data_IF_046321104638
#
_entry.id   IF_046321104638
#
_cell.length_a   1.000
_cell.length_b   1.000
_cell.length_c   1.000
_cell.angle_alpha   90.00
_cell.angle_beta   90.00
_cell.angle_gamma   90.00
#
_symmetry.space_group_name_H-M   'P 1'
#
loop_
_entity.id
_entity.type
_entity.pdbx_description
1 polymer ?
#
# COMPACT_ATOMS: atom_id res chain seq x y z
N UNK A 1 20.74 68.22 -16.08
CA UNK A 1 19.89 67.44 -14.72
C UNK A 1 20.71 67.14 -13.49
N UNK A 2 20.03 68.52 -12.40
CA UNK A 2 20.92 68.50 -11.02
C UNK A 2 21.77 67.89 -10.40
N UNK A 3 23.10 67.82 -10.22
CA UNK A 3 23.98 67.71 -9.21
C UNK A 3 23.12 67.18 -7.64
N UNK A 4 22.34 67.69 -7.55
CA UNK A 4 21.19 68.03 -6.09
C UNK A 4 20.57 66.54 -6.23
N UNK A 5 19.68 66.42 -7.62
CA UNK A 5 18.65 65.27 -7.75
C UNK A 5 19.38 63.92 -7.51
N UNK A 6 20.73 63.60 -8.11
CA UNK A 6 21.45 62.78 -8.00
C UNK A 6 21.74 62.52 -6.88
N UNK A 7 22.31 63.00 -5.32
CA UNK A 7 22.56 63.45 -4.57
C UNK A 7 20.88 62.98 -3.62
N UNK A 8 20.10 63.35 -3.64
CA UNK A 8 18.86 62.84 -3.29
C UNK A 8 18.31 61.45 -3.60
N UNK A 9 18.50 61.21 -5.06
CA UNK A 9 18.62 59.68 -5.12
C UNK A 9 19.25 58.72 -4.81
N UNK A 10 20.81 59.03 -4.41
CA UNK A 10 21.21 58.51 -3.78
C UNK A 10 21.53 58.07 -1.95
N UNK A 11 20.95 59.44 -1.57
CA UNK A 11 20.50 59.35 0.07
C UNK A 11 19.08 58.32 0.28
N UNK A 12 18.20 58.37 -0.99
CA UNK A 12 17.02 57.70 -0.83
C UNK A 12 17.21 56.31 -0.62
N UNK A 13 18.14 56.05 -1.78
CA UNK A 13 18.45 54.64 -1.94
C UNK A 13 19.21 54.13 -0.57
N UNK A 14 20.39 55.26 -0.21
CA UNK A 14 21.05 54.40 0.69
C UNK A 14 20.19 54.35 2.23
N UNK A 15 19.47 54.85 2.78
CA UNK A 15 18.51 54.74 3.57
C UNK A 15 17.43 53.72 3.32
N UNK A 16 16.85 53.71 2.33
CA UNK A 16 15.90 52.33 1.58
C UNK A 16 16.68 50.68 2.22
N UNK A 17 18.26 50.71 2.03
CA UNK A 17 18.65 49.84 2.10
C UNK A 17 19.28 49.49 3.57
N UNK A 18 18.84 50.38 4.33
CA UNK A 18 19.23 50.25 5.72
C UNK A 18 18.22 49.59 6.79
N UNK A 19 16.94 49.52 6.27
CA UNK A 19 16.00 48.89 6.32
C UNK A 19 15.69 47.12 6.36
N UNK A 20 16.43 46.56 5.64
CA UNK A 20 16.46 45.27 5.15
C UNK A 20 18.36 44.97 5.74
N UNK A 21 18.87 45.81 6.24
CA UNK A 21 19.96 45.17 6.74
C UNK A 21 19.78 45.09 8.32
N UNK A 22 18.89 45.15 8.89
CA UNK A 22 18.22 44.65 9.99
C UNK A 22 18.20 42.74 9.59
N UNK A 23 19.18 41.93 10.24
CA UNK A 23 19.32 40.74 10.37
C UNK A 23 18.75 40.61 11.67
N UNK A 24 17.73 39.99 11.88
CA UNK A 24 17.06 39.98 13.37
C UNK A 24 17.99 39.59 14.50
N UNK A 25 19.02 40.29 14.57
CA UNK A 25 20.02 40.34 15.56
C UNK A 25 19.75 40.61 17.04
N UNK A 26 18.45 41.48 17.53
CA UNK A 26 18.14 42.66 18.45
C UNK A 26 17.05 42.09 19.54
N UNK A 27 16.99 40.50 19.57
CA UNK A 27 16.25 40.56 20.83
C UNK A 27 14.75 39.60 19.88
N UNK A 28 15.07 38.78 19.21
CA UNK A 28 14.21 37.53 18.88
C UNK A 28 14.03 36.46 19.95
N UNK A 29 13.38 35.98 20.89
CA UNK A 29 13.88 34.75 21.70
C UNK A 29 13.49 33.69 20.74
N UNK A 30 14.77 33.35 20.10
CA UNK A 30 14.93 32.15 19.25
C UNK A 30 13.93 31.09 19.73
N UNK A 31 13.05 30.40 19.35
CA UNK A 31 12.71 29.88 19.97
C UNK A 31 13.08 28.12 20.03
N UNK A 32 13.80 27.76 21.36
CA UNK A 32 14.70 27.05 21.95
C UNK A 32 14.78 25.81 21.40
N UNK A 33 15.61 25.33 19.88
CA UNK A 33 15.41 24.31 19.07
C UNK A 33 15.85 22.44 20.04
N UNK A 34 16.76 22.76 21.18
CA UNK A 34 16.75 22.34 22.12
C UNK A 34 16.08 21.49 23.75
N UNK A 35 15.15 22.29 23.91
CA UNK A 35 13.99 22.42 24.62
C UNK A 35 13.27 20.86 24.40
N UNK A 36 13.95 19.99 25.37
CA UNK A 36 13.23 18.44 25.58
C UNK A 36 12.42 18.96 26.37
N UNK A 37 10.76 18.43 25.08
CA UNK A 37 9.44 18.24 26.39
C UNK A 37 9.85 16.70 27.19
N UNK A 38 8.87 16.71 27.93
CA UNK A 38 8.71 15.60 28.83
C UNK A 38 7.79 14.54 28.00
N UNK A 39 8.60 13.67 27.79
CA UNK A 39 8.47 12.04 27.17
C UNK A 39 7.58 11.31 28.17
N UNK A 40 6.34 11.12 27.69
CA UNK A 40 5.34 10.42 28.78
C UNK A 40 6.08 9.09 28.71
N UNK A 41 6.06 8.95 30.26
CA UNK A 41 6.78 7.26 30.81
C UNK A 41 6.55 6.17 29.99
N UNK A 42 7.81 5.86 28.96
CA UNK A 42 7.65 4.67 28.13
C UNK A 42 7.25 3.20 29.05
N UNK A 43 5.68 2.86 29.24
CA UNK A 43 5.25 1.79 29.75
C UNK A 43 5.35 0.77 29.22
N UNK A 44 6.34 0.00 29.33
CA UNK A 44 6.83 -1.50 28.77
C UNK A 44 5.78 -2.37 28.96
N UNK A 45 4.70 -2.55 28.09
CA UNK A 45 3.93 -3.49 27.82
C UNK A 45 4.48 -4.84 28.55
N UNK A 46 3.76 -5.54 29.73
CA UNK A 46 4.02 -6.45 29.96
C UNK A 46 4.35 -7.36 29.53
N UNK A 47 5.53 -8.34 29.57
CA UNK A 47 6.03 -9.48 28.92
C UNK A 47 5.02 -10.57 28.33
N UNK A 48 4.27 -10.90 27.72
CA UNK A 48 3.40 -12.14 27.18
C UNK A 48 4.19 -12.89 26.67
N UNK A 49 5.12 -13.62 27.67
CA UNK A 49 5.60 -14.94 27.68
C UNK A 49 4.06 -15.88 28.20
N UNK A 50 4.01 -16.20 26.41
CA UNK A 50 3.09 -16.98 25.92
C UNK A 50 3.82 -18.37 26.16
N UNK A 51 2.97 -18.79 27.74
CA UNK A 51 3.60 -19.92 27.91
C UNK A 51 3.30 -21.09 26.90
N UNK A 52 4.47 -21.82 26.73
CA UNK A 52 4.47 -23.03 25.16
C UNK A 52 3.31 -23.82 25.24
N UNK A 53 2.66 -24.22 24.31
CA UNK A 53 1.68 -25.28 24.46
C UNK A 53 2.19 -26.22 25.24
N UNK A 54 1.10 -26.94 25.57
CA UNK A 54 1.47 -27.98 26.33
C UNK A 54 1.80 -29.53 25.24
N UNK A 55 2.84 -30.28 25.67
CA UNK A 55 2.42 -31.03 24.56
C UNK A 55 1.46 -32.12 24.69
N UNK A 56 0.79 -32.42 23.38
CA UNK A 56 -0.58 -32.91 23.65
C UNK A 56 -2.15 -32.42 24.01
N UNK A 57 -1.45 -30.90 24.29
CA UNK A 57 -3.17 -30.09 24.96
C UNK A 57 -4.31 -30.85 23.05
N UNK A 58 -4.98 -30.78 23.33
CA UNK A 58 -6.10 -30.06 21.98
C UNK A 58 -5.83 -28.76 21.35
N UNK A 59 -4.80 -29.00 20.11
CA UNK A 59 -5.01 -28.21 19.73
C UNK A 59 -6.36 -27.41 19.57
N UNK A 60 -6.19 -25.96 20.19
CA UNK A 60 -7.81 -25.03 19.53
C UNK A 60 -8.00 -25.58 17.95
N UNK A 61 -8.87 -26.51 17.74
CA UNK A 61 -9.67 -26.84 16.02
C UNK A 61 -9.47 -24.83 15.88
N UNK A 62 -8.49 -24.17 15.13
CA UNK A 62 -8.88 -22.92 14.22
C UNK A 62 -9.91 -23.57 13.42
N UNK A 63 -11.46 -23.05 13.98
CA UNK A 63 -12.14 -22.61 12.84
C UNK A 63 -11.35 -22.51 11.62
N UNK A 64 -12.22 -23.03 10.68
CA UNK A 64 -11.56 -23.09 9.27
C UNK A 64 -11.55 -21.00 9.02
N UNK A 65 -9.82 -20.96 9.19
CA UNK A 65 -9.59 -19.10 8.50
C UNK A 65 -10.49 -18.72 7.74
N UNK A 66 -10.70 -19.18 6.63
CA UNK A 66 -11.56 -18.89 5.53
C UNK A 66 -13.19 -18.63 6.08
N UNK A 67 -13.58 -19.12 6.96
CA UNK A 67 -14.85 -19.53 7.37
C UNK A 67 -15.00 -18.26 8.46
N UNK A 68 -14.10 -18.00 8.95
CA UNK A 68 -14.05 -17.09 9.98
C UNK A 68 -13.39 -15.97 9.65
N UNK A 69 -12.94 -15.71 8.10
CA UNK A 69 -13.16 -14.32 7.27
C UNK A 69 -14.35 -13.92 6.84
N UNK A 70 -15.15 -14.85 6.38
CA UNK A 70 -16.26 -14.83 5.86
C UNK A 70 -17.44 -14.41 6.62
N UNK A 71 -17.10 -14.27 8.06
CA UNK A 71 -18.63 -14.45 9.11
C UNK A 71 -18.12 -12.96 9.69
N UNK A 72 -16.67 -12.36 9.63
CA UNK A 72 -16.31 -11.06 10.03
C UNK A 72 -16.96 -10.21 8.33
N UNK A 73 -16.49 -10.67 7.35
CA UNK A 73 -16.76 -9.75 5.92
C UNK A 73 -17.94 -9.58 5.83
N UNK A 74 -19.22 -10.96 5.89
CA UNK A 74 -20.18 -10.67 5.76
C UNK A 74 -21.38 -11.27 6.43
N UNK A 75 -20.95 -11.40 7.71
CA UNK A 75 -21.84 -11.82 8.83
C UNK A 75 -22.15 -13.20 9.18
N UNK A 76 -22.71 -13.57 9.96
CA UNK A 76 -22.87 -15.27 10.62
C UNK A 76 -23.81 -15.92 9.91
N UNK A 77 -22.98 -17.15 9.66
CA UNK A 77 -23.94 -18.08 8.68
C UNK A 77 -23.70 -18.28 7.26
N UNK A 78 -23.25 -16.98 6.66
CA UNK A 78 -22.73 -16.86 5.36
C UNK A 78 -21.69 -17.59 4.65
N UNK A 79 -22.23 -18.36 3.42
CA UNK A 79 -21.82 -19.27 3.07
C UNK A 79 -21.74 -18.84 1.32
N UNK A 80 -20.39 -18.78 1.14
CA UNK A 80 -20.63 -18.66 -0.63
C UNK A 80 -21.50 -19.94 -1.61
N UNK A 81 -22.17 -19.53 -2.51
CA UNK A 81 -23.02 -19.90 -3.59
C UNK A 81 -22.35 -21.39 -4.05
N UNK A 82 -22.60 -22.32 -4.16
CA UNK A 82 -21.71 -24.18 -4.74
C UNK A 82 -21.20 -23.06 -6.42
N UNK A 83 -19.99 -23.32 -6.43
CA UNK A 83 -19.51 -22.63 -7.83
C UNK A 83 -20.63 -23.54 -8.91
N UNK A 84 -20.56 -22.79 -10.17
CA UNK A 84 -21.72 -23.39 -11.16
C UNK A 84 -20.65 -24.37 -11.94
N UNK A 85 -21.24 -25.49 -12.85
CA UNK A 85 -20.21 -26.67 -13.26
C UNK A 85 -19.58 -25.83 -14.44
N UNK A 86 -20.05 -25.05 -15.33
CA UNK A 86 -19.13 -23.88 -16.25
C UNK A 86 -17.66 -23.61 -15.43
N UNK A 87 -17.94 -23.06 -14.27
CA UNK A 87 -16.91 -22.45 -13.10
C UNK A 87 -16.24 -23.27 -12.94
N UNK A 88 -16.79 -24.55 -12.58
CA UNK A 88 -15.76 -25.36 -11.94
C UNK A 88 -14.76 -26.12 -12.79
N UNK A 89 -15.23 -26.24 -13.98
CA UNK A 89 -14.16 -26.86 -15.02
C UNK A 89 -13.64 -25.67 -16.00
N UNK A 90 -14.07 -25.09 -15.75
CA UNK A 90 -12.85 -23.55 -16.06
C UNK A 90 -11.48 -23.05 -15.15
N UNK A 91 -11.97 -23.38 -13.24
CA UNK A 91 -10.71 -23.91 -12.65
C UNK A 91 -10.36 -24.84 -12.93
N UNK A 92 -10.63 -26.05 -13.09
CA UNK A 92 -10.00 -26.96 -13.51
C UNK A 92 -8.76 -27.08 -15.08
N UNK A 93 -9.34 -26.90 -16.29
CA UNK A 93 -8.91 -26.14 -16.95
C UNK A 93 -7.31 -25.07 -16.61
N UNK A 94 -8.15 -24.25 -15.93
CA UNK A 94 -7.02 -23.17 -15.58
C UNK A 94 -5.96 -23.73 -14.62
N UNK A 95 -6.40 -25.01 -13.86
CA UNK A 95 -4.96 -25.64 -12.98
C UNK A 95 -5.11 -24.75 -11.29
N UNK A 96 -6.35 -24.42 -11.08
CA UNK A 96 -7.11 -23.60 -10.12
C UNK A 96 -6.93 -24.55 -8.57
N UNK A 97 -7.43 -25.52 -9.35
CA UNK A 97 -7.58 -26.73 -8.11
C UNK A 97 -6.81 -27.24 -7.24
N UNK A 98 -4.84 -26.95 -7.47
CA UNK A 98 -3.96 -27.36 -7.55
C UNK A 98 -2.91 -26.09 -6.93
N UNK A 99 -2.89 -25.52 -6.07
CA UNK A 99 -2.28 -24.57 -5.61
C UNK A 99 -0.98 -24.45 -4.95
N UNK A 100 0.17 -24.16 -5.87
CA UNK A 100 1.38 -24.31 -5.08
C UNK A 100 1.83 -23.19 -3.99
N UNK A 101 1.83 -24.22 -2.98
CA UNK A 101 2.18 -23.12 -1.58
C UNK A 101 3.31 -22.27 -1.76
N UNK A 102 4.57 -22.55 -2.79
CA UNK A 102 5.79 -22.21 -2.43
C UNK A 102 5.05 -20.63 -3.70
N UNK A 103 3.95 -20.82 -4.32
CA UNK A 103 3.98 -19.76 -5.68
C UNK A 103 4.05 -18.13 -5.66
N UNK A 104 3.86 -17.74 -3.85
CA UNK A 104 3.76 -16.80 -3.44
C UNK A 104 5.77 -15.97 -3.08
N UNK A 105 6.75 -17.23 -2.56
CA UNK A 105 7.78 -16.81 -2.77
C UNK A 105 8.61 -17.17 -3.75
N UNK A 106 7.80 -17.90 -5.24
CA UNK A 106 8.42 -18.36 -6.22
C UNK A 106 8.16 -16.59 -7.31
N UNK A 107 6.89 -16.40 -7.29
CA UNK A 107 6.22 -15.37 -7.89
C UNK A 107 7.59 -13.65 -7.55
N UNK A 108 7.97 -13.87 -6.42
CA UNK A 108 8.28 -12.77 -6.04
C UNK A 108 10.00 -12.79 -5.69
N UNK A 109 10.63 -13.44 -5.77
CA UNK A 109 11.70 -13.80 -6.26
C UNK A 109 12.30 -13.07 -7.42
N UNK A 110 13.41 -12.70 -7.49
CA UNK A 110 14.49 -11.81 -8.54
C UNK A 110 14.81 -13.12 -9.65
N UNK A 111 15.19 -14.14 -9.22
CA UNK A 111 15.85 -15.21 -9.74
C UNK A 111 14.75 -16.39 -10.34
N UNK A 112 13.44 -16.01 -10.56
CA UNK A 112 12.26 -16.18 -10.94
C UNK A 112 12.24 -16.17 -12.84
N UNK A 113 12.16 -17.46 -13.60
CA UNK A 113 12.42 -17.64 -14.88
C UNK A 113 11.04 -16.20 -15.55
N UNK A 114 11.11 -15.27 -15.83
CA UNK A 114 10.17 -14.78 -16.95
C UNK A 114 10.32 -14.53 -17.79
N UNK A 115 9.11 -15.53 -18.62
CA UNK A 115 8.98 -15.17 -19.98
C UNK A 115 8.22 -13.52 -21.02
N UNK A 116 8.68 -13.26 -21.36
CA UNK A 116 8.36 -11.78 -22.32
C UNK A 116 7.25 -12.41 -22.92
N UNK A 117 6.18 -12.20 -22.52
CA UNK A 117 4.89 -12.78 -23.36
C UNK A 117 4.49 -11.52 -24.81
N UNK A 118 5.39 -10.50 -24.83
CA UNK A 118 5.15 -9.04 -25.85
C UNK A 118 3.81 -9.11 -26.57
N UNK A 119 4.05 -10.15 -27.50
CA UNK A 119 2.68 -9.82 -28.67
C UNK A 119 1.34 -10.27 -27.63
N UNK A 120 1.63 -11.41 -27.35
CA UNK A 120 0.48 -11.51 -26.52
C UNK A 120 -0.14 -10.92 -25.56
N UNK A 121 0.41 -10.27 -24.71
CA UNK A 121 0.10 -9.11 -24.01
C UNK A 121 -0.48 -8.06 -24.55
N UNK A 122 -0.02 -7.55 -25.62
CA UNK A 122 -0.36 -6.40 -26.47
C UNK A 122 -2.23 -6.57 -27.17
N UNK A 123 -2.46 -7.95 -27.30
CA UNK A 123 -3.16 -8.98 -28.00
C UNK A 123 -4.06 -8.40 -27.03
N UNK A 124 -4.36 -8.91 -25.62
CA UNK A 124 -4.85 -8.63 -24.66
C UNK A 124 -5.10 -7.15 -24.39
N UNK A 125 -4.31 -6.66 -24.30
CA UNK A 125 -4.68 -4.88 -23.85
C UNK A 125 -4.97 -4.14 -25.03
N UNK A 126 -5.30 -4.48 -26.23
CA UNK A 126 -6.27 -3.93 -27.47
C UNK A 126 -7.19 -4.86 -27.32
N UNK A 127 -7.98 -6.11 -26.99
CA UNK A 127 -8.32 -6.60 -26.59
C UNK A 127 -9.84 -5.95 -26.59
N UNK A 128 -11.17 -5.88 -27.31
CA UNK A 128 -12.06 -4.85 -26.96
C UNK A 128 -12.64 -5.71 -26.30
N UNK A 129 -13.80 -5.11 -25.29
CA UNK A 129 -14.47 -5.88 -24.12
C UNK A 129 -15.63 -6.63 -24.85
N UNK A 130 -15.42 -8.12 -24.44
CA UNK A 130 -16.70 -9.20 -25.54
C UNK A 130 -18.23 -8.49 -24.82
N UNK A 131 -18.92 -8.41 -25.67
CA UNK A 131 -20.35 -8.12 -25.31
C UNK A 131 -21.29 -9.23 -25.15
N UNK A 132 -20.62 -10.39 -24.38
CA UNK A 132 -21.42 -11.33 -23.73
C UNK A 132 -22.29 -11.29 -22.74
N UNK A 133 -23.65 -11.22 -22.73
CA UNK A 133 -24.24 -11.88 -21.60
C UNK A 133 -23.81 -12.22 -20.28
N UNK A 134 -23.42 -11.38 -19.20
CA UNK A 134 -22.58 -12.37 -17.97
C UNK A 134 -23.76 -13.87 -17.52
N UNK A 135 -24.93 -14.22 -17.97
CA UNK A 135 -25.02 -15.07 -17.61
C UNK A 135 -24.92 -16.30 -18.58
N UNK A 136 -24.35 -16.55 -19.50
CA UNK A 136 -23.56 -16.85 -20.84
C UNK A 136 -22.18 -16.91 -20.83
N UNK A 137 -21.60 -18.01 -20.17
CA UNK A 137 -20.12 -17.52 -19.96
C UNK A 137 -20.25 -18.99 -21.08
N UNK A 138 -19.36 -18.68 -22.49
CA UNK A 138 -18.76 -19.97 -23.59
C UNK A 138 -17.61 -20.29 -23.37
N UNK A 139 -16.74 -20.75 -23.23
CA UNK A 139 -15.14 -21.29 -23.79
C UNK A 139 -15.26 -22.42 -25.02
N UNK A 140 -14.36 -21.88 -26.09
CA UNK A 140 -14.05 -22.70 -27.11
C UNK A 140 -12.78 -22.78 -27.04
N UNK A 141 -12.40 -24.15 -26.61
CA UNK A 141 -10.52 -24.31 -26.48
C UNK A 141 -10.02 -25.14 -27.75
N UNK A 142 -9.82 -24.03 -29.03
CA UNK A 142 -9.02 -24.37 -29.95
C UNK A 142 -8.36 -25.61 -30.03
N UNK A 143 -8.20 -26.42 -30.85
CA UNK A 143 -7.56 -27.51 -31.01
C UNK A 143 -6.28 -27.07 -31.80
#
# INVERSE_FOLDING_TARGET
>A
MSSLTRAALLGVTVLGLSACGSSGIFGRDAPDEFAIGRSAPLVVPPDYNLAPPRPGAPRPMETDAQTQAMEALFGAGVRPAPKSVGEQKLLDDAGATRPDPSARSTAGDPATEVVNKGATLKTIIDAQPGSSDPATASASIGG
#
